data_IF_671816870209
#
_entry.id   IF_671816870209
#
_cell.length_a   1.000
_cell.length_b   1.000
_cell.length_c   1.000
_cell.angle_alpha   90.00
_cell.angle_beta   90.00
_cell.angle_gamma   90.00
#
_symmetry.space_group_name_H-M   'P 1'
#
loop_
_entity.id
_entity.type
_entity.pdbx_description
1 polymer ?
#
# COMPACT_ATOMS: atom_id res chain seq x y z
N UNK A 1 -28.27 -16.32 -5.00
CA UNK A 1 -27.67 -15.19 -6.10
C UNK A 1 -26.60 -15.86 -7.03
N UNK A 2 -27.15 -15.21 -8.03
CA UNK A 2 -26.50 -15.93 -9.05
C UNK A 2 -25.28 -14.57 -9.70
N UNK A 3 -24.17 -15.21 -9.56
CA UNK A 3 -23.12 -14.03 -10.30
C UNK A 3 -22.83 -14.31 -11.98
N UNK A 4 -23.64 -14.12 -12.65
CA UNK A 4 -23.16 -14.19 -14.23
C UNK A 4 -21.57 -14.15 -14.25
N UNK A 5 -21.09 -14.63 -14.92
CA UNK A 5 -19.70 -15.16 -15.26
C UNK A 5 -19.96 -14.30 -16.40
N UNK A 6 -18.92 -13.17 -17.10
CA UNK A 6 -19.26 -12.20 -18.27
C UNK A 6 -17.86 -13.09 -18.85
N UNK A 7 -18.20 -13.62 -19.71
CA UNK A 7 -17.43 -14.75 -20.88
C UNK A 7 -16.49 -13.53 -21.78
N UNK A 8 -15.36 -14.16 -21.02
CA UNK A 8 -14.13 -13.18 -22.08
C UNK A 8 -14.29 -13.72 -23.30
N UNK A 9 -14.35 -14.41 -23.68
CA UNK A 9 -14.36 -15.09 -25.40
C UNK A 9 -15.29 -13.78 -26.06
N UNK A 10 -16.39 -13.35 -25.39
CA UNK A 10 -16.96 -12.46 -26.28
C UNK A 10 -16.35 -11.16 -27.10
N UNK A 11 -15.36 -10.18 -25.46
CA UNK A 11 -14.77 -9.23 -25.93
C UNK A 11 -13.86 -9.70 -26.62
N UNK A 12 -13.39 -10.27 -26.47
CA UNK A 12 -11.79 -10.50 -27.67
C UNK A 12 -12.28 -10.54 -28.87
N UNK A 13 -13.42 -11.07 -29.41
CA UNK A 13 -14.12 -11.06 -31.00
C UNK A 13 -14.33 -9.81 -31.18
N UNK A 14 -14.82 -9.03 -30.41
CA UNK A 14 -15.70 -7.73 -30.84
C UNK A 14 -14.71 -6.87 -31.19
N UNK A 15 -13.41 -7.11 -30.35
CA UNK A 15 -12.17 -5.79 -30.77
C UNK A 15 -11.33 -6.25 -32.21
N UNK A 16 -11.20 -7.67 -32.33
CA UNK A 16 -10.47 -7.79 -33.68
C UNK A 16 -11.51 -7.64 -34.63
N UNK A 17 -12.71 -7.26 -34.95
CA UNK A 17 -13.65 -6.93 -35.82
C UNK A 17 -13.37 -5.77 -36.06
N UNK A 18 -13.49 -4.73 -35.15
CA UNK A 18 -13.37 -3.13 -34.86
C UNK A 18 -12.10 -2.81 -35.44
N UNK A 19 -10.58 -3.69 -35.45
CA UNK A 19 -9.82 -3.15 -35.80
C UNK A 19 -9.95 -3.62 -37.33
N UNK A 20 -10.62 -5.32 -37.69
CA UNK A 20 -10.37 -5.67 -39.31
C UNK A 20 -11.19 -4.34 -40.37
N UNK A 21 -12.24 -3.79 -39.76
CA UNK A 21 -13.27 -3.08 -40.32
C UNK A 21 -12.25 -1.61 -40.95
N UNK A 22 -11.52 -0.95 -40.17
CA UNK A 22 -10.76 0.06 -40.68
C UNK A 22 -9.50 -0.68 -41.14
N UNK A 23 -9.28 -1.25 -41.60
CA UNK A 23 -7.96 -1.50 -42.50
C UNK A 23 -8.17 -1.69 -43.98
N UNK A 24 -9.87 -2.15 -44.51
CA UNK A 24 -10.59 -2.15 -45.76
C UNK A 24 -11.11 -1.20 -46.24
N UNK A 25 -10.17 -0.22 -46.86
CA UNK A 25 -10.14 1.02 -47.69
C UNK A 25 -9.16 2.17 -47.52
N UNK A 26 -7.83 2.24 -48.22
CA UNK A 26 -7.21 2.98 -49.00
C UNK A 26 -5.67 2.38 -49.65
N UNK A 27 -5.14 2.30 -50.01
CA UNK A 27 -4.09 1.92 -50.95
C UNK A 27 -2.92 2.40 -50.12
N UNK A 28 -1.93 1.43 -50.44
CA UNK A 28 -0.69 1.85 -49.57
C UNK A 28 0.45 2.87 -50.56
N UNK A 29 0.94 3.62 -49.93
CA UNK A 29 1.78 4.42 -50.73
C UNK A 29 3.35 4.69 -49.61
N UNK A 30 4.07 4.14 -49.65
CA UNK A 30 5.31 3.86 -49.04
C UNK A 30 6.02 5.50 -48.78
N UNK A 31 6.00 5.60 -47.28
CA UNK A 31 6.84 6.75 -47.59
C UNK A 31 6.16 8.08 -46.05
N UNK A 32 5.48 7.63 -45.36
CA UNK A 32 5.41 8.44 -43.77
C UNK A 32 5.26 8.00 -42.90
N UNK A 33 6.66 8.50 -41.87
CA UNK A 33 6.33 7.77 -40.44
C UNK A 33 5.65 8.00 -39.71
N UNK A 34 4.70 6.86 -39.27
CA UNK A 34 3.66 6.56 -38.64
C UNK A 34 3.57 7.03 -37.25
N UNK A 35 3.32 8.57 -37.17
CA UNK A 35 2.67 9.01 -36.30
C UNK A 35 1.45 8.21 -35.96
N UNK A 36 1.36 7.76 -34.88
CA UNK A 36 -0.09 7.21 -34.73
C UNK A 36 -0.76 8.45 -34.73
N UNK A 37 -2.47 8.25 -35.20
CA UNK A 37 -3.48 9.37 -34.89
C UNK A 37 -3.51 9.59 -33.44
N UNK A 38 -3.27 11.18 -33.32
CA UNK A 38 -3.30 11.96 -32.07
C UNK A 38 -4.78 11.03 -31.04
N UNK A 39 -5.77 10.59 -31.39
CA UNK A 39 -6.66 9.65 -30.49
C UNK A 39 -6.21 8.61 -29.93
N UNK A 40 -5.45 7.54 -31.01
CA UNK A 40 -4.75 6.51 -30.15
C UNK A 40 -3.69 6.87 -29.32
N UNK A 41 -2.86 7.86 -29.64
CA UNK A 41 -2.02 8.62 -28.59
C UNK A 41 -2.44 8.55 -26.97
N UNK A 42 -3.63 9.16 -27.03
CA UNK A 42 -4.20 9.46 -25.45
C UNK A 42 -5.02 7.99 -25.33
N UNK A 43 -5.56 7.15 -26.08
CA UNK A 43 -6.08 5.98 -25.75
C UNK A 43 -4.81 5.23 -24.64
N UNK A 44 -3.61 4.74 -26.03
CA UNK A 44 -2.66 4.15 -24.83
C UNK A 44 -1.74 5.17 -23.72
N UNK A 45 -1.68 6.41 -23.58
CA UNK A 45 -1.75 7.09 -22.50
C UNK A 45 -2.58 6.57 -21.42
N UNK A 46 -3.91 6.28 -21.35
CA UNK A 46 -4.98 6.27 -20.83
C UNK A 46 -5.06 4.47 -20.12
N UNK A 47 -4.31 3.83 -21.31
CA UNK A 47 -3.98 2.73 -20.98
C UNK A 47 -3.12 2.10 -20.05
N UNK A 48 -1.88 3.11 -20.09
CA UNK A 48 -0.74 2.96 -19.64
C UNK A 48 -1.13 2.94 -18.37
N UNK A 49 -1.27 4.63 -18.06
CA UNK A 49 -1.90 4.61 -16.48
C UNK A 49 -2.87 3.06 -15.53
N UNK A 50 -4.03 2.95 -16.91
CA UNK A 50 -4.90 1.24 -16.12
C UNK A 50 -3.76 0.33 -16.29
N UNK A 51 -2.87 0.48 -17.10
CA UNK A 51 -1.86 -0.94 -16.82
C UNK A 51 -0.50 -0.86 -15.89
N UNK A 52 -0.25 0.28 -15.75
CA UNK A 52 0.70 0.62 -14.33
C UNK A 52 -0.21 -0.40 -13.19
N UNK A 53 -0.33 -1.45 -13.08
CA UNK A 53 -1.00 -2.43 -12.27
C UNK A 53 0.46 -2.86 -11.04
N UNK A 54 0.99 -1.64 -10.48
CA UNK A 54 1.70 -1.46 -9.42
C UNK A 54 0.81 -1.87 -8.39
N UNK A 55 0.63 -2.57 -8.23
CA UNK A 55 0.31 -2.88 -7.17
C UNK A 55 1.22 -2.19 -5.76
N UNK A 56 1.10 -0.66 -5.69
CA UNK A 56 1.80 0.04 -4.79
C UNK A 56 0.56 -0.41 -3.51
N UNK A 57 1.35 -1.20 -2.67
CA UNK A 57 1.28 -1.40 -1.61
C UNK A 57 1.44 -0.07 -0.67
N UNK A 58 0.35 0.78 -0.88
CA UNK A 58 -0.21 1.94 0.06
C UNK A 58 0.83 2.18 0.75
N UNK A 59 0.27 0.80 2.06
CA UNK A 59 0.10 0.80 3.54
C UNK A 59 1.80 0.46 3.80
N UNK A 60 1.88 1.14 5.31
CA UNK A 60 3.19 0.73 5.53
C UNK A 60 3.23 -0.79 5.99
N UNK A 61 4.22 -1.21 6.26
CA UNK A 61 4.52 -2.72 6.33
C UNK A 61 5.38 -3.08 7.57
N UNK A 62 5.64 -3.91 8.51
CA UNK A 62 6.04 -4.30 9.56
C UNK A 62 6.50 -5.68 9.33
N UNK A 63 7.72 -5.85 9.93
CA UNK A 63 8.48 -7.36 9.34
C UNK A 63 9.36 -7.78 10.74
N UNK A 64 9.43 -8.86 11.17
CA UNK A 64 9.49 -9.41 12.53
C UNK A 64 10.50 -10.77 11.40
N UNK A 65 11.79 -11.02 11.68
CA UNK A 65 12.63 -12.74 11.27
C UNK A 65 11.78 -13.06 9.58
N UNK A 66 10.87 -13.86 9.85
CA UNK A 66 10.56 -14.30 8.67
C UNK A 66 9.15 -14.44 8.80
N UNK A 67 8.50 -12.98 8.88
CA UNK A 67 7.29 -12.92 9.26
C UNK A 67 6.99 -11.26 8.98
N UNK A 68 6.10 -11.20 8.09
CA UNK A 68 5.14 -9.32 8.41
C UNK A 68 4.46 -8.94 7.82
N UNK A 69 3.51 -7.93 7.76
CA UNK A 69 2.04 -7.73 8.02
C UNK A 69 2.56 -5.96 7.85
N UNK A 70 0.76 -5.94 6.90
CA UNK A 70 0.42 -4.33 6.86
C UNK A 70 0.08 -3.73 8.11
N UNK A 71 0.09 -2.35 8.11
CA UNK A 71 0.09 -1.18 8.97
C UNK A 71 -1.25 -0.53 8.35
N UNK A 72 -2.47 -0.66 9.17
CA UNK A 72 -3.83 0.14 8.47
C UNK A 72 -3.46 1.74 8.97
N UNK A 73 -3.45 2.51 8.14
CA UNK A 73 -3.25 3.75 8.88
C UNK A 73 -4.03 4.47 10.43
N UNK A 74 -3.61 5.55 10.41
CA UNK A 74 -4.30 6.05 12.03
C UNK A 74 -4.76 5.02 13.15
N UNK A 75 -3.88 4.19 13.24
CA UNK A 75 -3.67 2.90 14.33
C UNK A 75 -2.49 3.22 15.30
N UNK A 76 -2.27 3.25 16.36
CA UNK A 76 -1.08 2.63 17.25
C UNK A 76 -1.18 1.57 18.30
N UNK A 77 -0.05 0.98 17.98
CA UNK A 77 0.54 -0.18 18.64
C UNK A 77 1.59 0.25 20.15
N UNK A 78 0.91 0.02 21.01
CA UNK A 78 1.41 0.75 22.42
C UNK A 78 2.54 -0.39 22.91
N UNK A 79 2.38 -2.00 22.60
CA UNK A 79 3.33 -2.40 23.13
C UNK A 79 3.48 -3.83 22.51
N UNK A 80 4.25 -4.27 21.62
CA UNK A 80 5.07 -5.59 21.28
C UNK A 80 4.99 -6.88 21.89
N UNK A 81 4.75 -7.22 22.94
CA UNK A 81 4.74 -8.11 24.13
C UNK A 81 3.98 -9.25 23.10
N UNK A 82 5.21 -10.38 23.86
CA UNK A 82 4.83 -11.49 23.56
C UNK A 82 5.10 -11.64 21.77
N UNK A 83 5.54 -10.67 20.79
CA UNK A 83 5.44 -10.94 20.02
C UNK A 83 7.66 -10.53 19.52
N UNK A 84 7.37 -11.87 18.42
CA UNK A 84 9.09 -11.16 17.45
C UNK A 84 9.68 -9.90 17.59
N UNK A 85 10.72 -10.00 17.89
CA UNK A 85 12.07 -8.45 17.26
C UNK A 85 11.00 -8.12 16.14
N UNK A 86 11.32 -6.69 15.79
CA UNK A 86 11.24 -6.30 14.97
C UNK A 86 12.22 -5.78 13.98
N UNK A 87 12.49 -5.86 12.95
CA UNK A 87 13.81 -6.44 12.26
C UNK A 87 13.91 -4.95 10.60
N UNK A 88 12.67 -4.65 10.64
CA UNK A 88 12.31 -3.27 9.83
C UNK A 88 11.11 -2.96 9.45
N UNK A 89 11.02 -1.56 8.60
CA UNK A 89 9.77 -0.95 8.56
C UNK A 89 10.10 -0.42 7.08
N UNK A 90 8.48 -0.58 6.46
CA UNK A 90 8.67 0.34 4.97
C UNK A 90 7.14 1.19 5.36
N UNK A 91 7.32 2.22 5.04
CA UNK A 91 6.74 3.21 5.62
C UNK A 91 4.97 3.72 4.93
N UNK A 92 5.72 2.83 3.45
CA UNK A 92 4.01 3.20 2.39
C UNK A 92 4.09 4.55 2.12
N UNK A 93 2.94 4.94 2.43
CA UNK A 93 2.35 6.52 1.88
C UNK A 93 1.86 6.87 3.41
N UNK A 94 2.51 6.57 4.46
CA UNK A 94 2.07 6.85 5.83
C UNK A 94 3.51 7.28 6.46
N UNK A 95 3.37 8.26 7.44
CA UNK A 95 4.17 8.45 8.67
C UNK A 95 3.95 7.61 9.86
N UNK A 96 5.11 6.68 9.86
CA UNK A 96 5.16 6.08 11.49
C UNK A 96 6.68 6.40 12.16
N UNK A 97 5.95 6.41 13.51
CA UNK A 97 6.83 7.11 14.52
C UNK A 97 6.93 5.99 15.27
N UNK A 98 8.54 5.89 15.88
CA UNK A 98 8.67 4.67 16.24
C UNK A 98 9.04 5.22 17.38
N UNK A 99 8.88 4.49 18.35
CA UNK A 99 9.46 4.22 20.04
C UNK A 99 9.97 3.05 20.69
N UNK A 100 11.07 3.75 21.49
CA UNK A 100 12.19 2.94 22.18
C UNK A 100 11.77 2.34 22.92
N UNK A 101 10.35 2.90 24.11
CA UNK A 101 9.84 2.22 24.70
C UNK A 101 8.51 1.86 24.76
N UNK A 102 7.60 1.62 25.40
CA UNK A 102 6.15 1.03 25.55
C UNK A 102 5.47 2.07 25.86
N UNK A 103 4.25 2.39 25.31
CA UNK A 103 3.41 3.56 25.14
C UNK A 103 4.16 4.98 25.42
N UNK A 104 4.37 5.13 24.05
CA UNK A 104 5.20 5.65 23.47
C UNK A 104 6.07 6.69 23.91
N UNK A 105 7.05 5.75 24.74
CA UNK A 105 8.06 6.68 25.59
C UNK A 105 9.49 6.43 25.04
N UNK A 106 10.70 7.21 25.54
CA UNK A 106 11.95 7.25 24.94
C UNK A 106 12.02 7.75 23.83
N UNK A 107 13.70 7.70 23.30
CA UNK A 107 13.62 7.68 21.88
C UNK A 107 12.79 7.67 21.16
N UNK A 108 12.57 8.43 19.63
CA UNK A 108 11.72 7.95 19.05
C UNK A 108 12.21 8.55 17.96
N UNK A 109 11.94 8.20 16.38
CA UNK A 109 12.12 7.97 14.95
C UNK A 109 10.86 8.43 14.53
N UNK A 110 11.28 9.33 13.53
CA UNK A 110 9.85 9.09 12.60
C UNK A 110 10.32 8.85 10.78
N UNK A 111 9.77 8.21 10.49
CA UNK A 111 9.61 7.12 9.26
C UNK A 111 8.81 8.22 7.82
N UNK A 112 9.49 8.70 7.56
CA UNK A 112 9.01 9.53 6.24
C UNK A 112 8.24 8.43 4.91
N UNK A 113 6.91 9.05 4.56
CA UNK A 113 6.46 8.18 3.48
C UNK A 113 7.65 8.05 2.59
N UNK A 114 7.59 6.64 2.26
CA UNK A 114 8.41 5.96 0.86
C UNK A 114 9.61 5.19 1.83
N UNK A 115 9.97 5.40 2.80
CA UNK A 115 11.29 5.08 2.99
C UNK A 115 11.25 3.67 3.62
N UNK A 116 12.49 2.88 4.01
CA UNK A 116 12.40 1.61 4.42
C UNK A 116 13.79 1.76 5.28
N UNK A 117 13.58 1.16 6.94
CA UNK A 117 14.44 1.43 7.28
C UNK A 117 14.85 0.11 8.30
N UNK A 118 15.80 -0.42 8.64
CA UNK A 118 16.75 -0.99 9.66
C UNK A 118 15.63 -0.64 11.05
N UNK A 119 15.58 -1.48 12.07
CA UNK A 119 14.76 -1.16 13.81
C UNK A 119 15.59 -2.01 14.22
N UNK A 120 16.21 -1.41 15.44
CA UNK A 120 16.87 -2.51 16.80
C UNK A 120 15.99 -2.40 17.67
N UNK A 121 15.30 -1.27 18.34
CA UNK A 121 15.01 -1.08 19.23
C UNK A 121 12.78 -0.90 19.19
N UNK A 122 12.08 -1.24 19.21
CA UNK A 122 10.68 -0.62 19.07
C UNK A 122 9.21 -1.34 20.13
N UNK A 123 9.32 -0.26 21.08
CA UNK A 123 8.59 -0.52 22.04
C UNK A 123 6.93 -0.37 22.12
N UNK A 124 6.72 0.87 20.68
CA UNK A 124 5.44 1.35 20.62
C UNK A 124 5.67 1.82 19.25
N UNK A 125 4.70 2.10 18.63
CA UNK A 125 4.04 2.58 17.60
C UNK A 125 3.13 3.34 16.68
N UNK A 126 3.27 4.47 16.02
CA UNK A 126 2.41 5.41 15.56
C UNK A 126 2.47 5.16 14.28
N UNK A 127 0.82 4.72 13.15
CA UNK A 127 0.95 5.38 11.89
C UNK A 127 -0.17 6.29 11.81
N UNK A 128 0.06 7.17 11.15
CA UNK A 128 -0.27 8.75 10.54
C UNK A 128 -0.47 8.38 8.90
N UNK A 129 -1.93 8.78 8.43
CA UNK A 129 -1.33 9.33 6.94
C UNK A 129 -1.23 10.93 6.85
N UNK A 130 -0.97 11.81 8.35
CA UNK A 130 -0.19 13.09 8.18
C UNK A 130 0.92 13.39 9.37
N UNK A 131 1.75 14.13 9.70
CA UNK A 131 2.16 15.12 10.77
C UNK A 131 1.67 15.00 11.99
N UNK A 132 2.22 14.43 13.64
CA UNK A 132 1.44 14.55 14.49
C UNK A 132 2.46 15.06 15.26
N UNK A 133 2.02 15.41 16.72
CA UNK A 133 2.81 16.22 17.90
C UNK A 133 3.19 14.85 18.57
N UNK A 134 4.96 14.74 18.46
CA UNK A 134 5.19 13.92 19.59
C UNK A 134 4.89 14.00 20.84
N UNK A 135 5.39 15.75 21.21
CA UNK A 135 5.48 16.76 22.57
C UNK A 135 4.08 16.01 23.41
N UNK A 136 3.31 16.08 22.56
CA UNK A 136 1.54 15.30 23.52
C UNK A 136 1.07 14.12 23.55
N UNK A 137 1.94 13.58 22.34
CA UNK A 137 1.81 11.74 22.31
C UNK A 137 2.67 10.99 23.77
N UNK A 138 3.88 11.79 23.90
CA UNK A 138 4.94 11.63 24.92
C UNK A 138 4.52 12.34 26.32
N UNK A 139 4.23 12.75 26.64
CA UNK A 139 3.35 13.55 27.46
C UNK A 139 2.32 12.96 28.30
N UNK A 140 0.90 12.29 27.38
CA UNK A 140 -0.07 12.11 27.69
C UNK A 140 0.29 10.26 27.83
N UNK A 141 1.34 9.96 27.31
CA UNK A 141 1.52 8.38 27.40
C UNK A 141 0.50 7.54 26.62
N UNK A 142 -0.32 8.07 25.39
CA UNK A 142 -0.86 7.55 24.77
C UNK A 142 -1.24 7.68 23.19
N UNK A 143 -1.83 7.95 22.54
CA UNK A 143 -2.30 7.83 20.93
C UNK A 143 -2.79 9.32 20.89
N UNK A 144 -2.85 10.10 19.54
CA UNK A 144 -3.84 11.01 19.59
C UNK A 144 -5.51 10.31 19.76
N UNK A 145 -6.39 11.30 20.08
CA UNK A 145 -7.67 10.72 20.67
C UNK A 145 -8.67 9.97 19.27
N UNK A 146 -8.52 10.24 18.24
CA UNK A 146 -8.98 9.18 17.41
C UNK A 146 -8.37 8.12 16.78
N UNK A 147 -6.96 7.96 17.04
CA UNK A 147 -6.48 6.84 16.58
C UNK A 147 -7.01 5.65 16.85
N UNK A 148 -6.52 4.06 16.78
CA UNK A 148 -7.08 3.04 17.35
C UNK A 148 -6.18 2.54 17.81
N UNK A 149 -6.06 2.62 19.12
CA UNK A 149 -4.64 2.12 20.01
C UNK A 149 -4.92 0.51 20.65
N UNK A 150 -3.81 -0.12 20.07
CA UNK A 150 -4.05 -1.41 20.75
C UNK A 150 -2.81 -2.13 21.08
N UNK A 151 -2.55 -3.51 21.56
CA UNK A 151 -1.09 -4.04 21.72
C UNK A 151 -1.21 -4.69 20.39
N UNK A 152 0.25 -5.55 20.42
CA UNK A 152 0.79 -5.70 19.00
C UNK A 152 -0.16 -7.05 18.87
N UNK A 153 -0.07 -8.01 19.60
CA UNK A 153 -0.91 -9.16 19.46
C UNK A 153 -2.47 -8.58 19.30
N UNK A 154 -3.02 -7.77 19.81
CA UNK A 154 -4.66 -7.36 19.47
C UNK A 154 -4.71 -6.89 17.75
N UNK A 155 -3.64 -6.19 17.47
CA UNK A 155 -3.64 -5.85 16.55
C UNK A 155 -3.51 -6.62 15.25
N UNK A 156 -3.16 -7.56 15.75
CA UNK A 156 -2.76 -9.02 14.54
C UNK A 156 -4.01 -9.91 15.18
N UNK A 157 -4.54 -9.87 16.07
CA UNK A 157 -5.83 -10.72 16.13
C UNK A 157 -6.91 -9.74 14.84
N UNK A 158 -7.01 -8.63 15.28
CA UNK A 158 -8.02 -7.85 14.37
C UNK A 158 -7.58 -7.69 12.83
N UNK A 159 -6.36 -7.63 12.34
CA UNK A 159 -5.70 -7.13 10.93
C UNK A 159 -4.95 -8.11 10.05
N UNK A 160 -4.50 -9.07 10.78
CA UNK A 160 -3.92 -10.50 10.37
C UNK A 160 -4.65 -11.83 10.62
N UNK A 161 -5.22 -12.05 9.06
CA UNK A 161 -6.13 -13.26 9.19
C UNK A 161 -4.83 -14.25 9.36
N UNK A 162 -3.50 -14.22 9.49
CA UNK A 162 -2.56 -15.31 9.28
C UNK A 162 -1.99 -15.61 10.63
N UNK A 163 -2.41 -14.34 11.93
CA UNK A 163 -1.68 -14.87 13.26
C UNK A 163 -2.43 -15.60 13.85
N UNK A 164 -3.01 -16.73 13.51
CA UNK A 164 -4.15 -17.55 14.15
C UNK A 164 -2.79 -18.62 14.27
N UNK A 165 -2.72 -18.53 15.54
CA UNK A 165 -1.30 -19.88 16.18
C UNK A 165 -0.13 -19.25 16.17
N UNK A 166 0.69 -18.83 16.89
CA UNK A 166 2.00 -18.80 17.49
C UNK A 166 1.60 -18.96 18.85
#
# INVERSE_FOLDING_TARGET
>A
MNIQKIDLKHIKVTLIEVINMSVASRGYEPGLEGELPVPLKKIWEFLRCLLVNKEINHFARLYHADFSYGLVPDTAIRDFNNMNKITSLYSGDCYVYVFQRLKYQGAYRIVSPGERIGIDECGSLIISTHPISIDEVQKNGRAPEYYWEMTGPMYMAHFSAAYRYA
#
